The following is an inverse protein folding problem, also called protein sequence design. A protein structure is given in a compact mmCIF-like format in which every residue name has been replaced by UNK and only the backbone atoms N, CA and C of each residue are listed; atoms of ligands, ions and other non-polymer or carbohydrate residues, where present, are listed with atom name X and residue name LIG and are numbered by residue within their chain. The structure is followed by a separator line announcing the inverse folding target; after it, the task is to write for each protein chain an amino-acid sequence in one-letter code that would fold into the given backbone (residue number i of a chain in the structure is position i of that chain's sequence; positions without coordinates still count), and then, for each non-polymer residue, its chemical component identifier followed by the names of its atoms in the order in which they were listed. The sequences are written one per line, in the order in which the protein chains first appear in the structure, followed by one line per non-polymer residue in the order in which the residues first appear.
data_IF_594108893281
#
_entry.id   IF_594108893281
#
_cell.length_a   1.000
_cell.length_b   1.000
_cell.length_c   1.000
_cell.angle_alpha   90.00
_cell.angle_beta   90.00
_cell.angle_gamma   90.00
#
_symmetry.space_group_name_H-M   'P 1'
#
loop_
_entity.id
_entity.type
_entity.pdbx_description
1 polymer ?
#
# COMPACT_ATOMS: atom_id res chain seq x y z
N UNK A 1 14.70 31.71 8.22
CA UNK A 1 14.71 31.20 7.74
C UNK A 1 14.04 30.91 7.46
N UNK A 2 13.70 30.45 7.26
CA UNK A 2 13.08 29.97 6.05
C UNK A 2 11.79 29.81 6.66
N UNK A 3 11.17 30.28 6.87
CA UNK A 3 9.46 30.13 7.64
C UNK A 3 9.04 29.32 6.65
N UNK A 4 9.09 29.76 5.01
CA UNK A 4 8.30 29.08 4.08
C UNK A 4 9.05 27.46 3.68
N UNK A 5 10.00 27.24 4.31
CA UNK A 5 10.50 25.82 4.39
C UNK A 5 10.29 25.55 5.38
N UNK A 6 8.95 25.97 6.23
CA UNK A 6 8.68 24.77 7.45
C UNK A 6 7.47 24.43 6.59
N UNK A 7 7.88 22.88 5.70
CA UNK A 7 7.35 22.09 5.71
C UNK A 7 5.81 22.16 6.94
N UNK A 8 5.08 22.76 5.98
CA UNK A 8 3.40 22.88 7.16
C UNK A 8 3.09 20.90 7.45
N UNK A 9 4.25 20.26 7.98
CA UNK A 9 3.69 18.70 8.17
C UNK A 9 2.13 18.30 8.53
N UNK A 10 1.69 19.77 9.04
CA UNK A 10 0.23 19.27 9.12
C UNK A 10 -0.99 19.71 8.02
N UNK A 11 -0.17 20.26 7.13
CA UNK A 11 -1.17 20.00 5.78
C UNK A 11 -0.87 19.50 4.85
N UNK A 12 0.35 19.73 4.89
CA UNK A 12 0.98 18.90 3.01
C UNK A 12 2.29 18.16 3.12
N UNK A 13 2.03 17.72 4.45
CA UNK A 13 2.80 15.76 4.50
C UNK A 13 1.92 14.77 4.79
N UNK A 14 1.87 13.87 3.89
CA UNK A 14 1.17 12.58 3.51
C UNK A 14 2.00 11.34 3.95
N UNK A 15 1.04 10.94 4.96
CA UNK A 15 1.23 9.57 5.69
C UNK A 15 1.41 8.37 4.45
N UNK A 16 1.96 7.19 5.20
CA UNK A 16 1.92 5.93 4.41
C UNK A 16 1.42 5.21 5.53
N UNK A 17 -0.07 4.05 5.04
CA UNK A 17 -0.48 3.45 5.93
C UNK A 17 -0.15 2.01 4.96
N UNK A 18 -0.12 1.22 6.34
CA UNK A 18 0.53 -0.19 5.87
C UNK A 18 -0.39 -1.50 6.46
N UNK A 19 -0.60 -2.24 5.52
CA UNK A 19 -1.25 -3.60 5.99
C UNK A 19 -0.84 -4.47 5.71
N UNK A 20 -0.57 -5.23 6.53
CA UNK A 20 0.30 -6.65 6.18
C UNK A 20 0.61 -7.51 7.57
N UNK A 21 1.48 -8.58 7.10
CA UNK A 21 1.23 -9.49 8.01
C UNK A 21 2.49 -8.72 8.86
N UNK A 22 3.01 -9.68 10.45
CA UNK A 22 3.21 -9.18 11.41
C UNK A 22 4.57 -8.65 11.18
N UNK A 23 5.45 -9.73 10.06
CA UNK A 23 6.79 -9.24 9.97
C UNK A 23 6.78 -7.76 8.71
N UNK A 24 6.09 -8.08 8.03
CA UNK A 24 6.81 -6.92 6.71
C UNK A 24 5.81 -5.46 7.65
N UNK A 25 4.68 -5.71 8.67
CA UNK A 25 4.42 -4.40 9.23
C UNK A 25 5.35 -3.48 10.42
N UNK A 26 5.91 -5.09 11.18
CA UNK A 26 7.10 -4.71 12.11
C UNK A 26 8.55 -3.86 10.94
N UNK A 27 8.94 -4.50 9.88
CA UNK A 27 9.81 -4.15 9.50
C UNK A 27 9.81 -2.50 9.61
N UNK A 28 8.85 -2.25 8.79
CA UNK A 28 8.42 -0.59 8.64
C UNK A 28 8.08 0.12 9.71
N UNK A 29 7.54 -0.45 10.55
CA UNK A 29 7.52 0.41 11.87
C UNK A 29 9.01 0.44 12.36
N UNK A 30 10.19 -0.23 12.05
CA UNK A 30 11.25 -0.17 12.44
C UNK A 30 11.96 0.95 11.84
N UNK A 31 11.53 1.03 10.36
CA UNK A 31 12.29 1.79 9.53
C UNK A 31 11.64 3.11 9.44
N UNK A 32 10.68 3.42 10.37
CA UNK A 32 9.89 5.17 11.09
C UNK A 32 9.10 5.10 10.02
N UNK A 33 7.75 4.32 9.57
CA UNK A 33 7.43 4.54 8.99
C UNK A 33 6.38 3.92 9.48
N UNK A 34 5.17 4.07 9.81
CA UNK A 34 3.72 4.27 10.67
C UNK A 34 3.71 4.74 11.59
N UNK A 35 2.05 5.27 12.00
CA UNK A 35 2.44 6.22 13.18
C UNK A 35 1.25 5.58 13.98
N UNK A 36 1.09 5.56 14.98
CA UNK A 36 -0.27 5.36 16.31
C UNK A 36 -0.18 6.50 17.26
N UNK A 37 -1.54 7.07 17.11
CA UNK A 37 -1.65 8.15 18.20
C UNK A 37 -2.76 7.88 18.60
N UNK A 38 -3.52 8.32 19.92
CA UNK A 38 -4.82 8.33 20.39
C UNK A 38 -5.86 7.89 19.97
N UNK A 39 -6.09 8.56 18.29
CA UNK A 39 -6.97 8.60 17.72
C UNK A 39 -6.92 7.95 16.36
N UNK A 40 -5.93 7.36 15.97
CA UNK A 40 -5.92 7.17 14.46
C UNK A 40 -4.07 5.94 14.53
N UNK A 41 -4.49 5.28 13.68
CA UNK A 41 -3.27 4.14 13.65
C UNK A 41 -2.92 4.00 12.18
N UNK A 42 -2.03 4.11 11.11
CA UNK A 42 -1.80 3.87 9.93
C UNK A 42 -1.38 2.61 9.47
N UNK A 43 -1.18 1.95 10.38
CA UNK A 43 -1.26 0.33 10.33
C UNK A 43 -2.10 -0.66 10.58
N UNK A 44 -2.14 -1.89 9.85
CA UNK A 44 -2.90 -3.04 10.68
C UNK A 44 -2.14 -4.56 10.40
N UNK A 45 -2.08 -4.98 11.26
CA UNK A 45 -1.19 -6.71 11.23
C UNK A 45 -2.69 -7.21 10.84
N UNK A 46 -1.95 -8.06 9.76
CA UNK A 46 -3.01 -9.15 9.43
C UNK A 46 -2.55 -10.77 10.00
N UNK A 47 -3.31 -11.31 10.22
CA UNK A 47 -3.42 -12.62 10.25
C UNK A 47 -4.36 -13.89 10.07
N UNK A 48 -4.08 -15.14 9.70
CA UNK A 48 -4.50 -16.01 9.35
C UNK A 48 -5.84 -15.83 10.08
N UNK A 49 -6.35 -14.86 11.36
CA UNK A 49 -7.57 -14.99 11.95
C UNK A 49 -8.41 -13.61 11.75
N UNK A 50 -7.74 -13.08 11.16
CA UNK A 50 -8.33 -11.41 10.92
C UNK A 50 -9.31 -11.86 9.73
N UNK A 51 -10.26 -11.61 10.33
CA UNK A 51 -11.37 -11.21 9.30
C UNK A 51 -11.32 -10.55 8.01
N UNK A 52 -11.57 -10.47 6.74
CA UNK A 52 -12.04 -10.55 5.70
C UNK A 52 -12.09 -8.82 5.51
N UNK A 53 -13.23 -9.47 6.21
CA UNK A 53 -14.16 -7.92 6.42
C UNK A 53 -13.81 -6.75 7.30
N UNK A 54 -12.59 -6.61 8.30
CA UNK A 54 -11.54 -6.13 8.95
C UNK A 54 -10.77 -5.62 8.05
N UNK A 55 -10.26 -6.39 6.90
CA UNK A 55 -9.21 -5.61 6.49
C UNK A 55 -9.80 -4.86 5.39
N UNK A 56 -10.67 -5.34 4.87
CA UNK A 56 -11.27 -4.15 3.84
C UNK A 56 -11.97 -3.38 4.52
N UNK A 57 -12.66 -3.01 5.72
CA UNK A 57 -12.90 -1.77 6.07
C UNK A 57 -11.76 -0.98 6.60
N UNK A 58 -10.72 -1.65 7.17
CA UNK A 58 -9.47 -0.71 7.40
C UNK A 58 -8.98 -0.25 6.13
N UNK A 59 -8.69 -0.35 5.22
CA UNK A 59 -8.77 0.06 3.70
C UNK A 59 -9.23 0.89 3.65
N UNK A 60 -10.87 0.91 3.34
CA UNK A 60 -11.94 1.80 3.34
C UNK A 60 -11.79 2.98 4.08
N UNK A 61 -11.12 2.73 5.21
CA UNK A 61 -10.98 3.81 6.45
C UNK A 61 -9.25 4.68 5.43
N UNK A 62 -8.33 4.03 5.40
CA UNK A 62 -7.12 4.94 4.84
C UNK A 62 -7.40 5.54 3.73
N UNK A 63 -8.46 5.00 2.47
CA UNK A 63 -8.58 5.37 1.48
C UNK A 63 -9.37 6.71 1.72
N UNK A 64 -10.20 6.71 2.74
CA UNK A 64 -10.80 7.85 3.25
C UNK A 64 -10.20 9.60 4.09
N UNK A 65 -9.32 8.85 4.31
CA UNK A 65 -8.37 9.35 5.47
C UNK A 65 -7.51 10.72 4.04
N UNK A 66 -7.56 11.56 4.63
CA UNK A 66 -6.80 12.92 3.38
C UNK A 66 -5.19 12.67 3.46
N UNK A 67 -5.07 12.58 4.62
CA UNK A 67 -3.44 12.25 5.26
C UNK A 67 -2.96 11.43 4.39
N UNK A 68 -3.23 9.97 4.05
CA UNK A 68 -2.50 9.01 3.76
C UNK A 68 -2.74 9.14 2.24
N UNK A 69 -1.00 9.36 1.78
CA UNK A 69 -1.31 9.25 0.70
C UNK A 69 -0.53 7.72 -0.86
N UNK A 70 -0.20 7.26 0.39
CA UNK A 70 0.21 5.63 -0.29
C UNK A 70 0.08 4.68 1.16
N UNK A 71 -0.72 3.76 0.30
CA UNK A 71 -0.66 2.64 1.33
C UNK A 71 0.03 1.47 0.52
N UNK A 72 0.52 0.67 1.69
CA UNK A 72 1.70 -0.29 1.00
C UNK A 72 0.59 -1.85 2.06
N UNK A 73 0.63 -2.62 0.83
CA UNK A 73 0.10 -3.84 0.83
C UNK A 73 0.44 -4.85 0.47
N UNK A 74 0.34 -5.96 1.71
CA UNK A 74 1.28 -7.00 1.03
C UNK A 74 0.49 -7.97 0.71
N UNK A 75 1.18 -8.85 -0.43
CA UNK A 75 0.52 -9.17 -1.44
C UNK A 75 -0.81 -10.29 -1.19
N UNK A 76 0.41 -11.17 -0.17
CA UNK A 76 -1.25 -12.33 0.71
C UNK A 76 -2.21 -11.72 0.97
N UNK A 77 -2.22 -10.33 1.84
CA UNK A 77 -3.06 -9.53 2.14
C UNK A 77 -3.97 -9.28 1.33
N UNK A 78 -3.69 -8.76 -0.29
CA UNK A 78 -3.77 -8.04 -1.34
C UNK A 78 -5.03 -8.99 -1.75
N UNK A 79 -4.73 -10.35 -1.89
CA UNK A 79 -5.27 -11.04 -2.81
C UNK A 79 -6.78 -11.54 -1.77
N UNK A 80 -6.56 -11.35 -0.52
CA UNK A 80 -7.57 -11.65 0.42
C UNK A 80 -8.51 -10.01 -0.22
N UNK A 81 -8.73 -9.30 -0.56
CA UNK A 81 -9.71 -8.09 -0.61
C UNK A 81 -9.43 -7.85 -2.35
N UNK A 82 -9.02 -8.48 -2.99
CA UNK A 82 -8.54 -8.40 -4.55
C UNK A 82 -9.70 -7.82 -5.17
N UNK A 83 -10.83 -7.95 -5.13
CA UNK A 83 -12.51 -7.60 -5.42
C UNK A 83 -12.21 -5.65 -5.03
N UNK A 84 -11.97 -5.78 -3.65
CA UNK A 84 -11.85 -4.04 -3.88
C UNK A 84 -10.81 -3.71 -4.42
N UNK A 85 -9.41 -4.25 -3.87
CA UNK A 85 -8.41 -3.55 -4.65
C UNK A 85 -8.58 -3.28 -6.50
N UNK A 86 -9.21 -3.99 -6.63
CA UNK A 86 -9.25 -4.06 -8.54
C UNK A 86 -10.16 -3.04 -8.55
N UNK A 87 -11.34 -2.76 -7.66
CA UNK A 87 -12.78 -1.24 -7.63
C UNK A 87 -12.22 -0.01 -7.42
N UNK A 88 -10.87 -0.12 -6.90
CA UNK A 88 -10.30 1.36 -6.65
C UNK A 88 -9.70 1.64 -7.59
N UNK A 89 -10.01 2.88 -7.96
CA UNK A 89 -9.42 3.67 -9.31
C UNK A 89 -8.93 4.84 -9.16
N UNK A 90 -8.70 5.11 -7.47
CA UNK A 90 -7.99 6.63 -6.92
C UNK A 90 -6.87 6.95 -7.50
N UNK A 91 -6.07 8.13 -7.90
CA UNK A 91 -4.86 8.21 -7.99
C UNK A 91 -4.10 8.24 -6.25
N UNK A 92 -4.84 8.81 -5.50
CA UNK A 92 -4.38 9.11 -4.32
C UNK A 92 -5.32 8.84 -3.15
N UNK A 93 -4.89 8.03 -1.78
CA UNK A 93 -3.81 7.43 -1.64
C UNK A 93 -3.21 6.29 -2.94
N UNK A 94 -2.09 6.27 -3.25
CA UNK A 94 -1.44 5.02 -4.58
C UNK A 94 -1.36 3.99 -3.69
N UNK A 95 -2.01 2.58 -4.14
CA UNK A 95 -1.73 1.37 -3.49
C UNK A 95 -0.65 0.59 -4.19
N UNK A 96 0.43 -0.04 -3.14
CA UNK A 96 1.32 -0.48 -3.71
C UNK A 96 1.41 -1.94 -2.77
N UNK A 97 1.66 -2.94 -3.45
CA UNK A 97 1.41 -4.71 -3.17
C UNK A 97 3.15 -4.53 -3.43
N UNK A 98 3.64 -4.59 -2.17
CA UNK A 98 4.36 -5.67 -1.32
C UNK A 98 4.54 -7.17 -1.76
N UNK A 99 5.62 -7.43 -2.01
CA UNK A 99 5.90 -9.02 -2.23
C UNK A 99 5.69 -9.68 -0.59
N UNK A 100 5.17 -10.84 -0.35
CA UNK A 100 5.27 -11.36 0.55
C UNK A 100 6.10 -12.33 1.20
N UNK A 101 6.37 -13.10 2.00
CA UNK A 101 6.87 -14.05 2.15
C UNK A 101 6.65 -15.26 1.81
N UNK A 102 5.46 -15.55 1.43
CA UNK A 102 4.63 -16.57 1.25
C UNK A 102 4.39 -16.36 -0.25
N UNK A 103 4.50 -15.61 -0.70
CA UNK A 103 4.56 -15.32 -2.36
C UNK A 103 5.48 -14.57 -2.75
N UNK A 104 6.69 -15.51 -3.59
CA UNK A 104 7.51 -14.69 -4.26
C UNK A 104 6.74 -13.57 -5.59
N UNK A 105 8.12 -12.41 -4.85
CA UNK A 105 8.03 -11.78 -6.20
C UNK A 105 7.95 -11.91 -7.78
N UNK A 106 6.58 -11.85 -8.41
CA UNK A 106 6.91 -12.19 -9.66
C UNK A 106 6.14 -10.86 -10.74
N UNK A 107 6.49 -10.57 -11.58
CA UNK A 107 6.66 -9.37 -12.54
C UNK A 107 5.26 -10.10 -13.13
N UNK A 108 4.76 -10.74 -13.09
CA UNK A 108 3.18 -10.96 -13.98
C UNK A 108 2.36 -11.14 -12.80
N UNK A 109 2.46 -10.50 -11.81
CA UNK A 109 1.19 -10.61 -10.60
C UNK A 109 1.76 -8.92 -9.90
N UNK A 110 2.47 -8.22 -10.79
CA UNK A 110 2.98 -6.87 -10.43
C UNK A 110 2.39 -6.02 -11.37
N UNK A 111 1.12 -5.21 -10.70
CA UNK A 111 0.07 -4.94 -11.92
C UNK A 111 0.84 -3.60 -11.84
N UNK A 112 1.08 -2.96 -10.84
CA UNK A 112 2.39 -1.20 -11.99
C UNK A 112 3.75 -2.03 -12.09
N UNK A 113 3.98 -2.82 -12.40
CA UNK A 113 4.86 -3.45 -13.00
C UNK A 113 4.92 -3.36 -14.63
N UNK A 114 3.35 -4.00 -15.00
CA UNK A 114 2.50 -4.75 -15.55
C UNK A 114 1.98 -3.27 -16.70
N UNK A 115 1.42 -2.62 -15.89
CA UNK A 115 1.40 -1.10 -16.10
C UNK A 115 2.39 -0.08 -17.02
N UNK A 116 3.60 -0.82 -16.07
CA UNK A 116 4.84 0.43 -16.29
C UNK A 116 5.91 -0.35 -17.94
N UNK A 117 5.30 -1.66 -18.29
CA UNK A 117 5.78 -2.23 -19.17
C UNK A 117 5.01 -2.08 -20.47
N UNK A 118 3.56 -2.52 -20.39
CA UNK A 118 2.70 -1.42 -21.58
C UNK A 118 2.55 -0.33 -21.84
N UNK A 119 3.49 0.57 -21.01
CA UNK A 119 3.92 2.20 -21.18
C UNK A 119 4.82 1.73 -22.12
N UNK A 120 6.00 0.96 -21.84
CA UNK A 120 7.27 0.86 -22.48
C UNK A 120 7.13 0.59 -24.24
N UNK A 121 6.73 -0.99 -23.86
CA UNK A 121 6.40 -1.68 -24.93
C UNK A 121 5.24 -1.72 -25.58
N UNK A 122 4.79 -0.99 -25.33
CA UNK A 122 3.00 -0.82 -25.92
C UNK A 122 2.26 -2.69 -25.48
N UNK A 123 1.46 -3.11 -26.75
CA UNK A 123 1.22 -4.53 -26.50
C UNK A 123 2.81 -5.22 -26.88
N UNK A 124 3.54 -5.64 -27.16
CA UNK A 124 4.49 -5.72 -27.44
C UNK A 124 5.79 -6.27 -26.46
N UNK A 125 5.38 -7.02 -25.40
CA UNK A 125 6.44 -6.94 -24.05
C UNK A 125 7.01 -8.00 -24.67
N UNK A 126 8.32 -7.78 -24.35
CA UNK A 126 9.76 -9.07 -24.78
C UNK A 126 9.08 -10.15 -23.94
N UNK A 127 9.24 -11.53 -24.48
CA UNK A 127 8.87 -12.84 -23.96
C UNK A 127 9.76 -12.85 -22.25
N UNK A 128 11.22 -12.11 -22.43
CA UNK A 128 12.15 -12.27 -21.06
C UNK A 128 11.21 -11.37 -20.13
N UNK A 129 10.31 -10.47 -20.40
CA UNK A 129 10.16 -9.97 -19.26
C UNK A 129 8.47 -10.06 -19.18
N UNK A 130 7.91 -10.57 -19.78
CA UNK A 130 6.87 -11.70 -19.51
C UNK A 130 6.54 -11.98 -18.24
#
# INVERSE_FOLDING_TARGET
MSKSKKFNRNENNLLIGIIGDEETVTGFLLAGIGERNDHFSNFLKVTSETDTNQIRDYFQELVSNKKIGIILISQDVAERIRETLDAYDEIIPTVLEIPSKNTPYSIEKDSIMQKALRQLYGQNIPDDLK
#
